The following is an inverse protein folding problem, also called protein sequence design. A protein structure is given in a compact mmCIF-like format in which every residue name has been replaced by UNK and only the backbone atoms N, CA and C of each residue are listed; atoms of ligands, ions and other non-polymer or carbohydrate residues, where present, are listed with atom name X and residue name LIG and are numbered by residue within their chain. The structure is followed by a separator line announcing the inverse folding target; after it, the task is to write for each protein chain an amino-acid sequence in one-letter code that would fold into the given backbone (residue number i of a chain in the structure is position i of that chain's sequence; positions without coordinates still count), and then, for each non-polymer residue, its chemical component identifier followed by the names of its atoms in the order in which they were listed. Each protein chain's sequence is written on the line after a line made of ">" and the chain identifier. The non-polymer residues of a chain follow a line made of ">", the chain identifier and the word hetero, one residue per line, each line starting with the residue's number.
data_IF_298678054719
#
_entry.id   IF_298678054719
#
_cell.length_a   1.000
_cell.length_b   1.000
_cell.length_c   1.000
_cell.angle_alpha   90.00
_cell.angle_beta   90.00
_cell.angle_gamma   90.00
#
_symmetry.space_group_name_H-M   'P 1'
#
loop_
_entity.id
_entity.type
_entity.pdbx_description
1 polymer ?
#
# COMPACT_ATOMS: atom_id res chain seq x y z
N UNK A 1 12.21 -5.20 -11.56
CA UNK A 1 10.79 -4.77 -11.33
C UNK A 1 10.05 -6.02 -10.67
N UNK A 2 8.96 -5.95 -9.68
CA UNK A 2 8.87 -6.90 -8.62
C UNK A 2 7.22 -6.31 -8.66
N UNK A 3 6.71 -5.23 -9.11
CA UNK A 3 5.60 -4.47 -8.37
C UNK A 3 4.62 -4.81 -9.75
N UNK A 4 3.29 -4.77 -9.88
CA UNK A 4 2.50 -5.15 -10.33
C UNK A 4 2.35 -3.43 -11.91
N UNK A 5 2.53 -2.73 -11.15
CA UNK A 5 2.13 -1.78 -12.48
C UNK A 5 3.74 -0.50 -12.14
N UNK A 6 4.67 -0.92 -11.27
CA UNK A 6 5.99 -0.42 -10.99
C UNK A 6 5.84 0.80 -9.82
N UNK A 7 4.84 0.96 -8.75
CA UNK A 7 4.64 1.44 -7.51
C UNK A 7 6.49 1.15 -7.15
N UNK A 8 7.20 0.19 -6.83
CA UNK A 8 8.47 0.22 -6.33
C UNK A 8 9.43 1.27 -7.02
N UNK A 9 9.24 1.79 -7.96
CA UNK A 9 9.78 2.21 -9.03
C UNK A 9 9.66 3.77 -8.74
N UNK A 10 8.11 4.19 -8.91
CA UNK A 10 7.67 5.06 -8.75
C UNK A 10 8.23 5.59 -6.95
N UNK A 11 7.98 5.40 -6.16
CA UNK A 11 8.47 5.01 -4.70
C UNK A 11 9.88 5.78 -4.74
N UNK A 12 10.54 4.31 -5.22
CA UNK A 12 12.23 5.30 -5.18
C UNK A 12 12.48 6.51 -5.79
N UNK A 13 11.90 7.11 -6.78
CA UNK A 13 11.74 8.14 -7.91
C UNK A 13 11.41 9.36 -6.70
N UNK A 14 10.46 9.15 -5.86
CA UNK A 14 10.09 10.42 -5.10
C UNK A 14 11.37 10.57 -3.48
N UNK A 15 11.37 9.21 -2.93
CA UNK A 15 12.29 9.06 -1.87
C UNK A 15 13.42 8.28 -1.90
N UNK A 16 14.49 8.16 -2.25
CA UNK A 16 15.65 7.08 -2.42
C UNK A 16 15.89 5.97 -1.23
N UNK A 17 14.83 6.41 -0.08
CA UNK A 17 15.63 6.00 1.35
C UNK A 17 14.14 5.83 2.03
N UNK A 18 13.64 5.19 2.73
CA UNK A 18 12.43 5.60 3.82
C UNK A 18 12.15 4.43 4.81
N UNK A 19 10.88 4.78 5.29
CA UNK A 19 10.03 3.53 6.32
C UNK A 19 8.99 3.48 5.05
N UNK A 20 8.19 1.96 5.63
CA UNK A 20 7.13 1.68 4.85
C UNK A 20 5.96 0.62 5.33
N UNK A 21 4.36 0.95 5.28
CA UNK A 21 3.87 -0.21 5.84
C UNK A 21 3.02 -0.46 4.66
N UNK A 22 3.23 -1.89 4.31
CA UNK A 22 2.64 -2.60 3.28
C UNK A 22 1.38 -3.08 3.63
N UNK A 23 0.24 -2.95 3.23
CA UNK A 23 -1.45 -3.85 3.51
C UNK A 23 -1.76 -4.37 1.89
N UNK A 24 -1.95 -5.52 2.78
CA UNK A 24 -2.76 -6.61 2.03
C UNK A 24 -0.97 -7.59 0.89
N UNK A 25 0.23 -7.25 1.63
CA UNK A 25 1.15 -8.09 1.49
C UNK A 25 0.83 -9.28 0.92
N UNK A 26 1.23 -10.12 0.26
CA UNK A 26 0.99 -11.87 -0.60
C UNK A 26 1.95 -12.50 -0.79
N UNK A 27 2.48 -12.46 -1.73
CA UNK A 27 3.69 -12.98 -2.02
C UNK A 27 5.21 -12.37 -1.86
N UNK A 28 6.08 -12.64 -1.27
CA UNK A 28 7.08 -11.95 -0.52
C UNK A 28 7.98 -11.40 -1.92
N UNK A 29 7.69 -11.58 -3.14
CA UNK A 29 8.88 -11.60 -3.94
C UNK A 29 7.54 -10.95 -5.51
N UNK A 30 7.23 -11.64 -6.06
CA UNK A 30 5.88 -11.26 -7.52
C UNK A 30 4.69 -10.91 -7.07
N UNK A 31 4.90 -10.19 -7.87
CA UNK A 31 3.38 -8.26 -7.32
C UNK A 31 3.82 -8.11 -5.84
N UNK A 32 4.69 -7.82 -5.78
CA UNK A 32 4.90 -7.11 -4.50
C UNK A 32 5.75 -6.21 -4.45
N UNK A 33 5.28 -4.40 -4.02
CA UNK A 33 6.00 -3.33 -3.94
C UNK A 33 6.59 -2.98 -3.34
N UNK A 34 7.31 -3.58 -1.92
CA UNK A 34 8.31 -3.61 -1.24
C UNK A 34 9.20 -4.32 -1.55
N UNK A 35 9.42 -5.30 -2.36
CA UNK A 35 10.41 -6.03 -2.01
C UNK A 35 11.68 -5.08 -3.09
N UNK A 36 11.24 -4.39 -3.39
CA UNK A 36 12.74 -3.57 -4.22
C UNK A 36 12.96 -2.47 -3.43
N UNK A 37 12.37 -2.12 -2.90
CA UNK A 37 12.12 -1.13 -1.19
C UNK A 37 13.19 -1.31 -0.31
N UNK A 38 13.29 -3.01 0.41
CA UNK A 38 13.60 -3.75 1.01
C UNK A 38 15.15 -3.92 0.21
N UNK A 39 15.61 -4.11 -0.66
CA UNK A 39 16.87 -4.29 -1.44
C UNK A 39 17.33 -2.80 -1.57
N UNK A 40 16.71 -1.83 -1.58
CA UNK A 40 17.43 -0.49 -1.60
C UNK A 40 17.77 0.07 -0.17
N UNK A 41 17.46 -1.10 0.63
CA UNK A 41 17.96 -0.22 2.50
C UNK A 41 16.92 0.24 2.96
N UNK A 42 15.25 -0.17 2.13
CA UNK A 42 14.20 0.84 3.34
C UNK A 42 13.98 -0.36 4.29
N UNK A 43 13.42 0.39 5.31
CA UNK A 43 12.46 -0.52 6.82
C UNK A 43 11.54 -0.52 6.72
N UNK A 44 10.97 -1.50 7.29
CA UNK A 44 9.10 -1.72 7.07
C UNK A 44 8.72 -2.84 7.61
N UNK A 45 7.13 -2.66 7.59
CA UNK A 45 6.40 -4.06 7.98
C UNK A 45 5.34 -4.37 6.68
N UNK A 46 5.41 -5.54 6.57
CA UNK A 46 3.99 -5.91 5.81
C UNK A 46 3.22 -6.69 6.27
N UNK A 47 1.70 -6.86 6.18
CA UNK A 47 0.70 -6.76 7.08
C UNK A 47 0.00 -8.06 5.46
N UNK A 48 -0.77 -9.26 6.41
CA UNK A 48 -1.16 -10.01 5.73
C UNK A 48 -2.03 -10.77 6.65
N UNK A 49 -3.36 -11.16 6.08
CA UNK A 49 -4.46 -11.78 6.81
C UNK A 49 -4.15 -13.67 6.58
N UNK A 50 -3.48 -14.11 6.09
CA UNK A 50 -2.70 -15.20 5.28
C UNK A 50 -2.09 -15.84 5.93
N UNK A 51 -1.57 -17.10 6.24
CA UNK A 51 -0.21 -17.60 6.57
C UNK A 51 -0.05 -18.03 5.43
N UNK A 52 -0.38 -18.42 4.39
CA UNK A 52 0.35 -19.58 3.12
C UNK A 52 1.34 -18.73 2.92
N UNK A 53 1.75 -17.49 2.65
CA UNK A 53 3.42 -17.07 2.70
C UNK A 53 3.91 -17.13 3.38
N UNK A 54 3.93 -17.16 5.02
CA UNK A 54 4.64 -16.92 6.27
C UNK A 54 6.09 -17.58 6.14
N UNK A 55 6.04 -18.89 5.81
CA UNK A 55 7.71 -19.41 5.38
C UNK A 55 8.57 -19.39 4.07
N UNK A 56 7.69 -18.50 3.29
CA UNK A 56 8.39 -18.19 2.19
C UNK A 56 8.92 -16.77 2.28
N UNK A 57 8.30 -16.11 3.42
CA UNK A 57 8.84 -14.70 3.57
C UNK A 57 9.59 -14.51 4.53
N UNK A 58 10.03 -15.58 5.42
CA UNK A 58 10.52 -15.53 6.52
C UNK A 58 12.14 -16.03 5.72
N UNK A 59 12.17 -16.99 4.41
CA UNK A 59 13.62 -17.07 3.94
C UNK A 59 13.88 -16.30 2.63
N UNK A 60 12.81 -15.17 2.15
CA UNK A 60 13.61 -14.53 1.19
C UNK A 60 13.19 -12.88 1.52
N UNK A 61 12.71 -12.38 2.79
CA UNK A 61 12.44 -11.34 3.28
C UNK A 61 13.36 -11.09 4.66
N UNK A 62 14.00 -9.49 4.82
CA UNK A 62 14.60 -9.28 6.20
C UNK A 62 13.50 -8.72 7.10
N UNK A 63 12.55 -7.65 6.08
CA UNK A 63 11.60 -6.85 7.01
C UNK A 63 10.52 -7.84 7.04
N UNK A 64 10.11 -7.84 8.61
CA UNK A 64 8.96 -9.00 9.01
C UNK A 64 7.28 -8.82 7.85
N UNK A 65 7.02 -10.09 8.05
CA UNK A 65 5.43 -10.12 7.70
C UNK A 65 4.62 -10.42 9.17
N UNK A 66 3.91 -9.31 9.34
CA UNK A 66 2.86 -9.55 10.59
C UNK A 66 1.97 -10.38 9.81
N UNK A 67 1.14 -11.47 10.33
CA UNK A 67 -0.28 -12.24 10.04
C UNK A 67 -1.22 -11.70 11.33
N UNK A 68 -2.03 -10.43 10.77
CA UNK A 68 -3.11 -10.01 11.45
C UNK A 68 -4.08 -9.18 10.89
N UNK A 69 -5.00 -8.68 10.75
CA UNK A 69 -6.32 -7.76 10.08
C UNK A 69 -5.46 -6.87 10.52
N UNK A 70 -4.96 -6.26 9.15
CA UNK A 70 -5.05 -4.84 8.96
C UNK A 70 -6.23 -3.67 9.66
N UNK A 71 -7.67 -4.01 9.80
CA UNK A 71 -8.39 -3.32 10.13
C UNK A 71 -8.19 -3.36 12.08
N UNK A 72 -7.22 -4.44 12.51
CA UNK A 72 -7.42 -4.16 14.07
C UNK A 72 -5.87 -4.02 14.13
N UNK A 73 -4.91 -3.57 13.56
CA UNK A 73 -3.45 -3.04 13.45
C UNK A 73 -3.84 -1.48 13.78
N UNK A 74 -2.86 -0.93 14.76
CA UNK A 74 -2.96 -0.10 15.53
C UNK A 74 -1.73 0.48 15.16
N UNK A 75 -1.90 1.95 14.10
CA UNK A 75 -1.24 2.57 13.61
C UNK A 75 -0.50 3.67 14.16
N UNK A 76 0.73 3.68 14.59
CA UNK A 76 1.08 4.41 15.48
C UNK A 76 2.79 5.34 14.54
N UNK A 77 2.91 6.46 15.28
CA UNK A 77 4.00 7.36 14.44
C UNK A 77 3.97 7.72 12.52
N UNK A 78 4.66 7.71 12.39
CA UNK A 78 4.81 7.69 10.60
C UNK A 78 5.66 7.29 10.21
N UNK A 79 4.98 6.68 8.65
CA UNK A 79 5.98 6.69 7.70
C UNK A 79 6.22 7.03 6.01
N UNK A 80 7.06 6.67 5.36
CA UNK A 80 7.39 7.19 4.02
C UNK A 80 6.38 7.01 2.97
N UNK A 81 6.12 5.37 3.29
CA UNK A 81 5.15 4.65 2.23
C UNK A 81 4.45 4.24 2.74
N UNK A 82 3.19 3.89 2.36
CA UNK A 82 1.80 3.32 3.21
C UNK A 82 1.21 2.85 1.75
N UNK A 83 0.84 1.51 1.71
CA UNK A 83 0.53 0.50 0.69
C UNK A 83 -0.96 0.32 1.13
N UNK A 84 -1.77 0.72 0.80
CA UNK A 84 -3.56 -0.44 1.01
C UNK A 84 -4.13 -0.84 -0.63
N UNK A 85 -3.95 -2.34 -0.18
CA UNK A 85 -4.46 -2.89 -0.64
C UNK A 85 -5.34 -4.24 -0.60
N UNK A 86 -6.49 -4.39 0.19
CA UNK A 86 -7.33 -5.48 0.78
C UNK A 86 -8.50 -6.28 -0.52
N UNK A 87 -8.60 -6.82 -0.54
CA UNK A 87 -9.91 -7.78 -0.73
C UNK A 87 -11.02 -7.54 -0.20
N UNK A 88 -12.15 -7.23 -0.34
CA UNK A 88 -12.43 -6.79 -1.34
C UNK A 88 -12.13 -5.29 -0.90
N UNK A 89 -12.28 -4.35 -1.90
CA UNK A 89 -12.03 -3.15 -1.86
C UNK A 89 -12.65 -1.42 -1.14
N UNK A 90 -13.67 -2.31 -0.18
CA UNK A 90 -14.04 -1.94 0.25
C UNK A 90 -13.62 -1.85 2.14
N UNK A 91 -13.16 -3.16 1.93
CA UNK A 91 -11.79 -3.24 3.25
C UNK A 91 -10.70 -2.42 3.02
N UNK A 92 -10.20 -2.21 1.99
CA UNK A 92 -9.20 -1.41 1.31
C UNK A 92 -9.62 0.43 2.10
N UNK A 93 -10.86 0.68 1.53
CA UNK A 93 -11.53 1.92 2.05
C UNK A 93 -11.73 2.24 3.25
N UNK A 94 -12.27 1.23 4.42
CA UNK A 94 -12.26 0.98 5.46
C UNK A 94 -11.06 1.16 6.49
N UNK A 95 -10.03 0.68 5.73
CA UNK A 95 -8.50 0.78 6.74
C UNK A 95 -8.04 1.89 6.28
N UNK A 96 -7.93 2.87 4.67
CA UNK A 96 -7.67 4.32 4.37
C UNK A 96 -8.74 5.53 5.83
N UNK A 97 -10.07 5.13 6.27
CA UNK A 97 -10.49 6.09 6.53
C UNK A 97 -10.01 5.74 8.52
N UNK A 98 -9.88 4.59 8.73
CA UNK A 98 -9.10 3.75 10.37
C UNK A 98 -7.70 4.97 10.40
N UNK A 99 -6.97 4.90 9.12
CA UNK A 99 -5.97 4.99 8.95
C UNK A 99 -5.68 7.06 9.39
N UNK A 100 -7.10 7.34 8.26
CA UNK A 100 -6.88 9.30 8.22
C UNK A 100 -7.32 9.60 9.39
N UNK A 101 -8.30 8.76 10.61
CA UNK A 101 -8.84 9.09 11.64
C UNK A 101 -7.71 9.17 13.15
N UNK A 102 -6.82 8.28 12.82
CA UNK A 102 -5.33 8.55 13.57
C UNK A 102 -4.55 9.42 13.56
N UNK A 103 -3.90 9.69 14.49
CA UNK A 103 -2.18 10.50 14.27
C UNK A 103 -1.18 9.73 13.44
N UNK A 104 -1.42 8.74 12.99
CA UNK A 104 -0.50 8.20 11.65
C UNK A 104 -0.39 9.01 10.89
N UNK A 105 1.21 9.28 10.30
CA UNK A 105 1.13 10.18 8.89
C UNK A 105 2.12 9.34 8.06
N UNK A 106 1.99 9.46 6.85
CA UNK A 106 2.44 9.13 5.80
C UNK A 106 2.94 10.25 4.45
N UNK A 107 3.74 9.85 3.64
CA UNK A 107 4.11 11.01 2.75
C UNK A 107 3.58 10.52 1.61
N UNK A 108 3.87 8.99 0.76
CA UNK A 108 3.40 8.09 -0.41
C UNK A 108 2.07 7.41 0.21
N UNK A 109 1.38 7.43 -0.69
CA UNK A 109 0.52 6.03 -1.13
C UNK A 109 0.02 5.47 -2.21
N UNK A 110 0.22 4.02 -2.09
CA UNK A 110 -0.55 4.01 -3.51
C UNK A 110 -1.83 3.15 -2.75
N UNK A 111 -2.70 3.55 -3.49
CA UNK A 111 -3.95 2.87 -3.10
C UNK A 111 -5.29 1.99 -4.17
N UNK A 112 -5.11 1.19 -3.88
CA UNK A 112 -6.18 -0.09 -4.76
C UNK A 112 -7.34 0.03 -4.64
N UNK A 113 -8.37 0.87 -5.46
CA UNK A 113 -9.77 1.12 -5.68
C UNK A 113 -10.11 0.53 -6.36
N UNK A 114 -9.87 -0.60 -7.02
CA UNK A 114 -10.43 -2.09 -8.20
C UNK A 114 -11.59 -1.19 -9.06
N UNK A 115 -11.44 0.09 -9.08
CA UNK A 115 -12.85 0.99 -10.04
C UNK A 115 -13.18 0.13 -11.77
N UNK A 116 -12.53 -1.05 -11.80
CA UNK A 116 -12.60 -1.65 -13.06
C UNK A 116 -13.78 -2.40 -12.78
N UNK A 117 -14.33 -3.37 -11.25
CA UNK A 117 -14.99 -3.88 -11.14
C UNK A 117 -16.47 -3.22 -11.07
N UNK A 118 -16.41 -2.24 -11.18
CA UNK A 118 -18.00 -1.58 -10.81
C UNK A 118 -18.36 -1.54 -9.70
N UNK A 119 -17.33 -2.24 -8.88
CA UNK A 119 -18.01 -1.96 -7.27
C UNK A 119 -16.33 -1.62 -6.58
N UNK A 120 -16.00 -0.53 -6.66
CA UNK A 120 -14.45 -0.03 -6.75
C UNK A 120 -14.95 0.98 -5.71
N UNK A 121 -13.90 1.75 -4.92
CA UNK A 121 -14.26 3.06 -3.60
C UNK A 121 -13.63 4.06 -4.60
N UNK A 122 -12.80 4.48 -6.01
CA UNK A 122 -12.32 5.26 -6.36
C UNK A 122 -12.83 6.48 -5.90
N UNK A 123 -14.16 6.75 -5.89
CA UNK A 123 -14.25 7.90 -5.94
C UNK A 123 -14.60 8.77 -4.54
N UNK A 124 -14.62 7.76 -3.62
CA UNK A 124 -14.99 8.26 -2.15
C UNK A 124 -13.56 7.99 -1.53
N UNK A 125 -12.58 7.59 -1.70
CA UNK A 125 -10.88 7.32 -1.54
C UNK A 125 -10.80 8.60 -2.24
N UNK A 126 -10.58 9.18 -3.55
CA UNK A 126 -10.33 10.44 -3.57
C UNK A 126 -10.89 11.37 -2.58
N UNK A 127 -11.77 11.66 -2.30
CA UNK A 127 -12.77 12.48 -1.59
C UNK A 127 -11.91 12.72 -0.21
N UNK A 128 -12.20 11.69 0.43
CA UNK A 128 -11.27 11.72 1.84
C UNK A 128 -9.67 12.11 1.69
N UNK A 129 -9.08 11.65 0.18
CA UNK A 129 -7.24 11.94 0.43
C UNK A 129 -7.14 13.41 0.29
N UNK A 130 -7.98 14.09 -1.17
CA UNK A 130 -7.99 15.29 -0.96
C UNK A 130 -8.29 16.50 0.45
N UNK A 131 -9.22 15.49 1.41
CA UNK A 131 -9.85 16.60 2.18
C UNK A 131 -8.98 16.48 3.52
N UNK A 132 -7.97 15.32 3.42
CA UNK A 132 -6.86 15.15 4.43
C UNK A 132 -5.67 16.16 3.72
N UNK A 133 -5.47 16.82 2.77
CA UNK A 133 -4.11 17.22 2.04
C UNK A 133 -3.87 16.45 0.96
N UNK A 134 -3.47 15.26 0.71
CA UNK A 134 -3.15 14.33 -0.41
C UNK A 134 -3.27 15.17 -1.82
N UNK A 135 -1.98 15.52 -2.39
CA UNK A 135 -2.21 15.49 -3.49
C UNK A 135 -2.50 14.27 -4.51
N UNK A 136 -3.19 14.14 -5.55
CA UNK A 136 -3.19 12.47 -6.52
C UNK A 136 -2.50 12.92 -7.74
N UNK A 137 -1.21 12.08 -7.45
CA UNK A 137 0.31 11.78 -8.48
C UNK A 137 -0.26 11.18 -9.87
N UNK A 138 -0.71 10.01 -9.05
CA UNK A 138 -0.94 9.22 -10.74
C UNK A 138 -2.15 8.29 -10.44
N UNK A 139 -3.12 9.17 -11.34
CA UNK A 139 -4.33 8.57 -11.49
C UNK A 139 -4.75 7.57 -12.23
N UNK A 140 -5.79 6.67 -11.71
CA UNK A 140 -6.40 5.57 -12.43
C UNK A 140 -5.15 4.86 -13.28
N UNK A 141 -4.33 4.40 -12.55
CA UNK A 141 -3.20 3.24 -13.01
C UNK A 141 -3.84 1.95 -13.65
N UNK A 142 -3.83 1.15 -14.73
CA UNK A 142 -4.31 0.77 -15.23
C UNK A 142 -3.35 -1.07 -15.11
N UNK A 143 -4.40 -2.18 -15.11
CA UNK A 143 -3.93 -3.60 -15.25
C UNK A 143 -4.59 -3.76 -16.56
N UNK A 144 -4.80 -5.51 -16.63
CA UNK A 144 -4.91 -5.69 -17.66
C UNK A 144 -6.45 -5.49 -17.88
N UNK A 145 -7.78 -5.23 -16.28
CA UNK A 145 -9.09 -5.59 -16.54
C UNK A 145 -9.49 -3.98 -16.66
N UNK A 146 -8.39 -2.50 -16.28
CA UNK A 146 -9.03 -1.17 -16.53
C UNK A 146 -8.18 -0.87 -15.36
N UNK A 147 -8.68 0.55 -14.79
CA UNK A 147 -7.95 1.13 -13.78
C UNK A 147 -8.83 0.83 -12.67
N UNK A 148 -7.00 0.60 -11.48
CA UNK A 148 -7.50 -0.36 -10.47
C UNK A 148 -6.68 0.15 -9.01
N UNK A 149 -6.26 1.18 -9.24
CA UNK A 149 -5.14 1.45 -8.40
C UNK A 149 -4.84 3.40 -8.67
N UNK A 150 -4.62 4.46 -7.82
CA UNK A 150 -4.26 5.90 -7.56
C UNK A 150 -3.06 5.60 -6.77
N UNK A 151 -2.40 6.68 -7.17
CA UNK A 151 -0.71 6.82 -6.20
C UNK A 151 -0.74 8.42 -5.81
N UNK A 152 -0.85 8.56 -4.22
CA UNK A 152 -0.91 10.15 -3.65
C UNK A 152 0.18 10.70 -3.11
N UNK A 153 0.52 11.51 -2.86
CA UNK A 153 1.82 12.81 -2.28
C UNK A 153 1.34 13.42 -1.65
N UNK A 154 2.12 13.77 0.02
CA UNK A 154 1.53 14.80 0.84
C UNK A 154 3.20 14.78 1.39
N UNK A 155 3.99 15.55 0.86
CA UNK A 155 5.65 15.68 0.95
C UNK A 155 5.77 17.30 1.51
#
# INVERSE_FOLDING_TARGET
>A
MYSQSKQDEWVLSKIPKGTYIEIGASHPVNINNTYALEQAGWYGISIYIDNQCEQLWKQLRKNPLLITDALTYKFNGSVDYLQLDIEPPQQTLQCLKYVLQSDFRFKLLTFEHDHYTGKGCRNESRDLLTAAGYTLDTADVQCEFGSYEDWWIKL
#
